data_IF_846724299203
#
_entry.id   IF_846724299203
#
_cell.length_a   1.000
_cell.length_b   1.000
_cell.length_c   1.000
_cell.angle_alpha   90.00
_cell.angle_beta   90.00
_cell.angle_gamma   90.00
#
_symmetry.space_group_name_H-M   'P 1'
#
loop_
_entity.id
_entity.type
_entity.pdbx_description
1 polymer ?
#
# COMPACT_ATOMS: atom_id res chain seq x y z
N UNK A 1 3.36 20.25 5.47
CA UNK A 1 1.46 19.67 6.06
C UNK A 1 1.73 18.41 6.03
N UNK A 2 1.07 17.85 6.86
CA UNK A 2 1.26 16.39 7.93
C UNK A 2 0.19 15.67 7.58
N UNK A 3 -0.21 14.40 7.22
CA UNK A 3 -1.24 13.50 7.42
C UNK A 3 -1.73 13.65 8.60
N UNK A 4 -3.11 13.55 8.84
CA UNK A 4 -3.79 13.19 9.94
C UNK A 4 -3.67 11.82 10.33
N UNK A 5 -3.88 11.64 11.66
CA UNK A 5 -4.46 10.42 12.18
C UNK A 5 -6.15 10.37 12.47
N UNK A 6 -6.70 9.42 11.72
CA UNK A 6 -8.18 8.48 11.45
C UNK A 6 -8.70 8.17 12.33
N UNK A 7 -9.55 7.44 13.09
CA UNK A 7 -10.57 6.40 13.75
C UNK A 7 -11.22 5.67 12.84
N UNK A 8 -10.42 4.40 12.77
CA UNK A 8 -11.16 3.19 11.68
C UNK A 8 -11.61 2.19 12.31
N UNK A 9 -13.08 2.36 12.94
CA UNK A 9 -13.64 1.11 13.43
C UNK A 9 -12.73 1.03 14.96
N UNK A 10 -12.19 0.03 15.88
CA UNK A 10 -11.41 -0.28 16.58
C UNK A 10 -10.06 0.45 16.46
N UNK A 11 -9.40 0.77 15.66
CA UNK A 11 -8.14 1.18 15.11
C UNK A 11 -7.67 2.69 14.92
N UNK A 12 -6.84 2.96 14.64
CA UNK A 12 -5.98 4.06 14.05
C UNK A 12 -5.66 3.78 12.68
N UNK A 13 -5.37 5.11 11.36
CA UNK A 13 -5.35 4.86 10.83
C UNK A 13 -4.43 6.41 9.94
N UNK A 14 -3.20 6.09 9.45
CA UNK A 14 -2.99 7.71 8.61
C UNK A 14 -3.36 7.34 7.15
N UNK A 15 -3.80 8.76 6.98
CA UNK A 15 -4.20 8.62 5.59
C UNK A 15 -2.72 8.49 4.56
N UNK A 16 -3.18 7.49 3.33
CA UNK A 16 -1.95 7.69 2.31
C UNK A 16 -1.99 9.15 1.18
N UNK A 17 -0.96 9.47 0.90
CA UNK A 17 -1.42 10.36 -0.14
C UNK A 17 -1.99 9.64 -1.53
N UNK A 18 -2.96 10.15 -2.63
CA UNK A 18 -3.53 9.75 -3.26
C UNK A 18 -2.55 9.33 -4.61
N UNK A 19 -1.49 10.36 -4.76
CA UNK A 19 -0.85 9.98 -6.06
C UNK A 19 0.14 8.73 -5.38
N UNK A 20 0.87 8.57 -4.25
CA UNK A 20 1.75 7.42 -4.30
C UNK A 20 0.44 6.64 -4.39
N UNK A 21 -0.82 6.17 -3.72
CA UNK A 21 -1.82 5.03 -4.17
C UNK A 21 -2.17 4.91 -5.07
N UNK A 22 -2.36 5.52 -6.22
CA UNK A 22 -2.58 5.43 -7.48
C UNK A 22 -0.88 4.57 -8.18
N UNK A 23 0.29 5.74 -7.98
CA UNK A 23 1.58 5.17 -8.62
C UNK A 23 1.60 3.83 -8.50
N UNK A 24 1.29 2.87 -7.27
CA UNK A 24 1.38 1.63 -7.24
C UNK A 24 0.46 0.52 -7.07
N UNK A 25 -0.84 1.28 -8.07
CA UNK A 25 -2.04 0.92 -8.13
C UNK A 25 -2.43 -0.10 -6.95
N UNK A 26 -2.35 0.82 -5.67
CA UNK A 26 -3.18 0.12 -3.77
C UNK A 26 -3.98 -0.17 -4.06
N UNK A 27 -4.37 -1.23 -3.28
CA UNK A 27 -5.82 -1.19 -3.07
C UNK A 27 -6.45 -1.76 -2.03
N UNK A 28 -7.56 -1.70 -1.22
CA UNK A 28 -7.62 -2.37 0.43
C UNK A 28 -7.86 -3.82 -0.29
N UNK A 29 -6.99 -4.46 1.41
CA UNK A 29 -6.62 -5.77 1.14
C UNK A 29 -5.68 -6.46 1.28
N UNK A 30 -4.69 -5.10 0.24
CA UNK A 30 -3.49 -5.46 -0.19
C UNK A 30 -2.31 -5.96 1.10
N UNK A 31 -1.85 -6.83 0.80
CA UNK A 31 -0.66 -7.61 1.85
C UNK A 31 0.54 -6.21 2.03
N UNK A 32 0.94 -5.95 3.11
CA UNK A 32 1.79 -4.88 3.55
C UNK A 32 2.75 -5.42 4.17
N UNK A 33 3.81 -5.41 4.48
CA UNK A 33 5.08 -5.56 5.65
C UNK A 33 5.03 -4.80 6.42
N UNK A 34 5.02 -4.46 7.44
CA UNK A 34 5.45 -3.59 8.67
C UNK A 34 6.09 -4.02 9.41
N UNK A 35 7.27 -2.80 9.95
CA UNK A 35 8.33 -2.84 10.75
C UNK A 35 8.16 -1.50 11.59
N UNK A 36 8.20 -1.51 13.15
CA UNK A 36 8.03 -0.63 13.82
C UNK A 36 9.53 -0.41 14.64
N UNK A 37 9.97 0.76 14.96
CA UNK A 37 10.66 1.40 15.84
C UNK A 37 10.16 2.03 16.61
N UNK A 38 9.65 1.46 18.30
CA UNK A 38 9.47 2.03 19.25
C UNK A 38 10.43 3.44 19.64
N UNK A 39 11.08 3.31 19.72
CA UNK A 39 12.31 3.80 20.12
C UNK A 39 12.51 5.49 19.44
N UNK A 40 12.28 5.23 18.21
CA UNK A 40 12.33 6.45 16.97
C UNK A 40 10.92 6.76 16.74
N UNK A 41 10.13 6.34 17.58
CA UNK A 41 8.50 6.35 17.18
C UNK A 41 8.50 6.12 15.88
N UNK A 42 8.39 5.66 14.60
CA UNK A 42 8.70 5.17 13.18
C UNK A 42 8.03 4.03 13.22
N UNK A 43 7.32 4.06 12.42
CA UNK A 43 6.63 3.14 11.06
C UNK A 43 6.79 2.81 9.60
N UNK A 44 7.39 1.75 9.44
CA UNK A 44 7.94 1.66 8.23
C UNK A 44 6.98 0.70 7.18
N UNK A 45 6.34 0.95 6.44
CA UNK A 45 5.35 0.30 5.28
C UNK A 45 5.66 -0.14 4.11
N UNK A 46 6.10 -0.95 4.40
CA UNK A 46 6.90 -1.54 2.68
C UNK A 46 5.15 -2.19 1.85
N UNK A 47 5.54 -1.27 0.85
CA UNK A 47 3.71 -1.90 0.08
C UNK A 47 4.17 -2.70 -1.44
N UNK A 48 3.28 -3.41 -1.78
CA UNK A 48 3.93 -4.47 -3.13
C UNK A 48 3.91 -3.72 -3.81
N UNK A 49 5.51 -3.71 -4.39
CA UNK A 49 5.44 -3.52 -6.17
C UNK A 49 4.57 -3.66 -7.10
N UNK A 50 4.48 -2.18 -7.60
CA UNK A 50 3.31 -1.64 -9.01
C UNK A 50 3.15 -3.48 -9.63
N UNK A 51 2.24 -3.86 -9.40
CA UNK A 51 1.97 -5.81 -10.28
C UNK A 51 2.41 -5.25 -11.62
N UNK A 52 3.12 -6.30 -11.93
CA UNK A 52 3.63 -6.01 -13.86
C UNK A 52 2.14 -6.66 -13.90
N UNK A 53 2.04 -5.63 -15.08
CA UNK A 53 0.67 -6.37 -15.47
C UNK A 53 0.73 -8.02 -15.88
N UNK A 54 -0.69 -8.30 -15.89
CA UNK A 54 -0.67 -9.94 -16.11
C UNK A 54 0.21 -10.15 -17.39
N UNK A 55 0.89 -10.72 -17.85
CA UNK A 55 1.20 -11.08 -19.67
C UNK A 55 -0.20 -11.75 -19.60
N UNK A 56 -1.10 -11.06 -21.01
CA UNK A 56 -2.07 -11.82 -21.46
C UNK A 56 -1.33 -13.13 -22.51
N UNK A 57 -1.84 -13.81 -21.76
CA UNK A 57 -0.95 -15.41 -22.41
C UNK A 57 -2.09 -15.69 -23.45
N UNK A 58 -2.62 -14.79 -24.33
CA UNK A 58 -3.41 -15.01 -25.66
C UNK A 58 -2.35 -15.45 -26.32
N UNK A 59 -1.18 -16.18 -26.60
CA UNK A 59 -1.23 -17.16 -27.99
C UNK A 59 -0.92 -18.64 -27.24
N UNK A 60 -1.99 -19.34 -27.94
CA UNK A 60 -1.89 -20.66 -28.41
C UNK A 60 -2.89 -20.10 -30.08
N UNK A 61 -2.23 -19.49 -31.00
CA UNK A 61 -2.66 -20.13 -32.22
C UNK A 61 -1.93 -21.18 -33.01
N UNK A 62 -2.79 -22.12 -32.96
CA UNK A 62 -2.75 -23.22 -34.38
C UNK A 62 -3.07 -24.61 -33.47
#
# INVERSE_FOLDING_TARGET
MGQKIIRTGNSIAVTLPAKFVKALSLKSGDPVEIKVNYIKGEIVFKFPSARQLPLDSKKGWK
#
